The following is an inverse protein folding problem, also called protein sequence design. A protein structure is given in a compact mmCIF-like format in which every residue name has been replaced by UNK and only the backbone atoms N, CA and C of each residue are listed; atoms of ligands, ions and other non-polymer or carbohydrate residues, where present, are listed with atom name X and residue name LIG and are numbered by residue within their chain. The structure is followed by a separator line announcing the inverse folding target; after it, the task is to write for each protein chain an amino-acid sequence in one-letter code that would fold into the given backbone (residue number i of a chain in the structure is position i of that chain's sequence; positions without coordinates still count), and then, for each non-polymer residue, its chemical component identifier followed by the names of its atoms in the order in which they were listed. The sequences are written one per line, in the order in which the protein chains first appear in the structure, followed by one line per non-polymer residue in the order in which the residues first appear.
data_IF_587169272931
#
_entry.id   IF_587169272931
#
_cell.length_a   1.000
_cell.length_b   1.000
_cell.length_c   1.000
_cell.angle_alpha   90.00
_cell.angle_beta   90.00
_cell.angle_gamma   90.00
#
_symmetry.space_group_name_H-M   'P 1'
#
loop_
_entity.id
_entity.type
_entity.pdbx_description
1 polymer ?
#
# COMPACT_ATOMS: atom_id res chain seq x y z
N UNK A 1 8.42 -44.94 18.85
CA UNK A 1 8.93 -43.56 18.04
C UNK A 1 8.04 -42.40 17.79
N UNK A 2 6.88 -42.45 17.89
CA UNK A 2 5.76 -41.29 17.20
C UNK A 2 6.25 -40.13 18.47
N UNK A 3 5.78 -40.36 19.93
CA UNK A 3 6.03 -38.96 20.57
C UNK A 3 6.86 -38.64 20.96
N UNK A 4 7.95 -38.72 21.15
CA UNK A 4 9.41 -38.27 21.00
C UNK A 4 9.44 -37.48 20.07
N UNK A 5 9.55 -37.65 19.12
CA UNK A 5 9.49 -36.71 17.48
C UNK A 5 8.48 -35.80 17.51
N UNK A 6 7.07 -36.12 17.86
CA UNK A 6 6.12 -34.92 17.97
C UNK A 6 6.80 -33.88 19.01
N UNK A 7 7.20 -33.80 20.21
CA UNK A 7 7.75 -33.58 21.04
C UNK A 7 8.95 -32.47 21.01
N UNK A 8 9.92 -33.12 20.20
CA UNK A 8 11.20 -32.26 19.84
C UNK A 8 10.52 -31.37 18.67
N UNK A 9 9.55 -31.77 17.64
CA UNK A 9 8.67 -30.96 16.70
C UNK A 9 8.35 -29.46 17.49
N UNK A 10 7.08 -30.21 18.41
CA UNK A 10 6.46 -29.23 18.81
C UNK A 10 7.28 -28.15 19.61
N UNK A 11 8.14 -28.38 20.32
CA UNK A 11 9.15 -27.57 20.97
C UNK A 11 10.19 -26.58 20.06
N UNK A 12 10.53 -27.44 19.18
CA UNK A 12 10.91 -26.31 17.89
C UNK A 12 10.16 -25.41 17.18
N UNK A 13 8.95 -25.70 17.01
CA UNK A 13 8.19 -24.65 16.52
C UNK A 13 7.77 -24.01 17.33
N UNK A 14 7.55 -23.81 18.83
CA UNK A 14 7.45 -22.39 19.82
C UNK A 14 8.96 -21.80 19.85
N UNK A 15 9.51 -22.74 19.78
CA UNK A 15 10.96 -21.46 19.83
C UNK A 15 11.06 -20.93 18.17
N UNK A 16 10.96 -21.24 17.42
CA UNK A 16 10.85 -20.45 16.17
C UNK A 16 9.94 -19.48 16.38
N UNK A 17 8.39 -19.43 16.98
CA UNK A 17 7.48 -18.53 16.65
C UNK A 17 7.66 -17.61 17.75
N UNK A 18 8.57 -18.17 19.12
CA UNK A 18 8.55 -16.32 19.91
C UNK A 18 10.17 -15.70 19.27
N UNK A 19 11.66 -16.38 18.62
CA UNK A 19 11.94 -15.88 18.33
C UNK A 19 11.41 -14.49 17.26
N UNK A 20 10.75 -15.14 16.11
CA UNK A 20 10.31 -14.36 14.90
C UNK A 20 9.05 -13.30 16.10
N UNK A 21 8.77 -13.60 16.60
CA UNK A 21 7.62 -12.38 17.55
C UNK A 21 8.95 -11.22 18.13
N UNK A 22 9.79 -12.16 18.83
CA UNK A 22 10.93 -11.38 19.54
C UNK A 22 11.31 -10.22 18.65
N UNK A 23 11.75 -10.66 17.40
CA UNK A 23 12.75 -9.96 16.38
C UNK A 23 11.24 -8.95 15.85
N UNK A 24 10.24 -9.40 15.69
CA UNK A 24 8.87 -8.52 15.08
C UNK A 24 8.92 -7.53 16.34
N UNK A 25 8.43 -7.48 17.65
CA UNK A 25 8.44 -6.51 18.42
C UNK A 25 9.26 -5.44 18.61
N UNK A 26 10.62 -5.98 18.44
CA UNK A 26 12.25 -4.96 18.39
C UNK A 26 11.97 -3.97 17.07
N UNK A 27 11.48 -4.46 16.06
CA UNK A 27 11.25 -3.48 14.54
C UNK A 27 10.09 -3.15 14.34
N UNK A 28 9.26 -3.64 15.23
CA UNK A 28 8.00 -2.79 15.03
C UNK A 28 7.65 -1.89 15.34
N UNK A 29 7.35 -0.50 14.83
CA UNK A 29 7.11 1.11 15.49
C UNK A 29 6.11 0.62 16.24
N UNK A 30 6.45 1.13 17.64
CA UNK A 30 5.39 0.94 18.60
C UNK A 30 4.34 2.06 18.33
N UNK A 31 3.27 1.74 18.89
CA UNK A 31 1.74 2.02 19.12
C UNK A 31 1.75 3.77 18.58
N UNK A 32 2.89 4.66 19.47
CA UNK A 32 2.77 5.93 19.53
C UNK A 32 3.70 6.44 18.61
N UNK A 33 4.56 5.63 17.52
CA UNK A 33 5.09 6.15 16.44
C UNK A 33 3.71 5.88 14.69
N UNK A 34 2.91 4.43 15.05
CA UNK A 34 2.14 4.43 14.12
C UNK A 34 0.93 5.38 14.71
N UNK A 35 0.61 6.30 15.55
CA UNK A 35 0.06 7.08 15.77
C UNK A 35 0.27 8.25 15.01
N UNK A 36 1.97 8.56 15.24
CA UNK A 36 2.32 10.03 14.69
C UNK A 36 2.55 9.80 13.06
N UNK A 37 2.77 8.39 12.71
CA UNK A 37 3.03 8.16 10.89
C UNK A 37 1.44 8.84 10.40
N UNK A 38 0.42 7.87 11.29
CA UNK A 38 -1.01 8.44 10.66
C UNK A 38 -1.17 9.48 10.49
N UNK A 39 -1.05 10.55 11.77
CA UNK A 39 -0.96 11.83 11.85
C UNK A 39 -0.54 12.74 10.68
N UNK A 40 0.86 11.65 10.30
CA UNK A 40 1.47 12.71 8.83
C UNK A 40 1.15 11.94 7.37
N UNK A 41 -0.46 11.58 7.65
CA UNK A 41 -0.98 11.34 6.56
C UNK A 41 -1.20 12.58 5.39
N UNK A 42 -1.37 12.59 3.87
CA UNK A 42 -1.25 13.39 3.68
C UNK A 42 -3.51 13.46 3.88
N UNK A 43 -4.12 12.43 4.14
CA UNK A 43 -5.91 12.59 4.23
C UNK A 43 -5.87 12.34 5.82
N UNK A 44 -5.00 13.06 6.54
CA UNK A 44 -5.19 13.34 7.93
C UNK A 44 -5.44 14.76 8.24
N UNK A 45 -5.47 16.14 7.61
CA UNK A 45 -5.42 17.31 7.33
C UNK A 45 -6.74 17.30 6.13
N UNK A 46 -7.59 18.24 6.82
CA UNK A 46 -8.59 18.54 5.40
C UNK A 46 -7.95 19.56 5.05
N UNK A 47 -7.09 20.60 4.88
CA UNK A 47 -6.77 21.45 4.02
C UNK A 47 -5.80 20.67 2.71
N UNK A 48 -5.54 19.52 2.64
CA UNK A 48 -4.78 19.14 1.94
C UNK A 48 -5.09 18.50 1.03
N UNK A 49 -6.70 17.78 1.25
CA UNK A 49 -7.35 17.17 0.92
C UNK A 49 -8.31 18.02 -0.03
N UNK A 50 -8.24 18.96 0.34
CA UNK A 50 -9.40 20.19 -0.64
C UNK A 50 -8.01 19.94 -1.72
N UNK A 51 -7.11 21.21 -1.53
CA UNK A 51 -5.74 20.90 -2.21
C UNK A 51 -5.71 20.01 -3.30
N UNK A 52 -5.31 18.90 -3.06
CA UNK A 52 -5.38 17.38 -3.53
C UNK A 52 -6.90 17.06 -4.61
N UNK A 53 -8.06 17.64 -4.13
CA UNK A 53 -9.50 17.51 -4.99
C UNK A 53 -9.32 18.72 -6.02
N UNK A 54 -8.71 19.87 -5.72
CA UNK A 54 -8.91 20.78 -6.97
C UNK A 54 -7.88 20.20 -7.73
N UNK A 55 -6.47 20.04 -7.34
CA UNK A 55 -5.69 19.64 -8.57
C UNK A 55 -5.92 18.16 -9.22
N UNK A 56 -6.15 17.19 -8.24
CA UNK A 56 -7.39 16.26 -9.24
C UNK A 56 -8.14 16.46 -10.34
N UNK A 57 -9.26 17.45 -9.71
CA UNK A 57 -10.44 17.93 -10.94
C UNK A 57 -9.37 18.94 -12.25
N UNK A 58 -8.33 19.50 -11.83
CA UNK A 58 -7.81 20.17 -12.96
C UNK A 58 -6.92 19.00 -13.55
N UNK A 59 -6.51 18.01 -13.19
CA UNK A 59 -5.75 17.33 -14.21
C UNK A 59 -6.75 16.31 -14.96
N UNK A 60 -8.03 15.91 -14.40
CA UNK A 60 -9.50 14.98 -14.76
C UNK A 60 -9.58 15.82 -16.14
N UNK A 61 -9.82 17.38 -15.98
CA UNK A 61 -10.00 18.22 -16.93
C UNK A 61 -9.19 18.15 -18.13
N UNK A 62 -7.93 18.31 -18.02
CA UNK A 62 -6.82 18.25 -18.68
C UNK A 62 -6.66 16.75 -19.78
N UNK A 63 -6.89 15.54 -18.71
CA UNK A 63 -6.79 14.89 -19.68
C UNK A 63 -8.12 14.43 -20.35
N UNK A 64 -9.38 14.45 -20.33
CA UNK A 64 -10.77 14.75 -20.51
C UNK A 64 -10.55 15.80 -21.69
N UNK A 65 -9.91 16.52 -22.14
CA UNK A 65 -9.57 17.39 -23.07
C UNK A 65 -8.96 16.93 -24.15
N UNK A 66 -7.90 16.12 -23.78
CA UNK A 66 -6.81 15.65 -24.25
C UNK A 66 -7.29 14.03 -25.04
N UNK A 67 -8.25 13.77 -24.35
CA UNK A 67 -8.98 12.45 -24.72
C UNK A 67 -9.75 12.75 -25.84
N UNK A 68 -10.72 14.19 -25.71
CA UNK A 68 -11.72 14.51 -26.86
C UNK A 68 -11.01 14.93 -28.41
N UNK A 69 -9.60 15.32 -27.83
CA UNK A 69 -9.15 15.72 -29.06
C UNK A 69 -8.38 14.79 -30.12
N UNK A 70 -8.53 15.46 -31.28
CA UNK A 70 -8.40 14.49 -32.86
C UNK A 70 -6.84 14.14 -32.23
N UNK A 71 -5.86 14.49 -31.73
CA UNK A 71 -4.23 14.17 -31.54
C UNK A 71 -3.94 12.70 -30.82
N UNK A 72 -5.23 12.50 -30.34
CA UNK A 72 -5.02 11.43 -28.95
C UNK A 72 -4.61 10.29 -29.63
N UNK A 73 -3.57 9.57 -29.39
CA UNK A 73 -2.77 8.95 -30.14
C UNK A 73 -3.17 7.22 -29.51
N UNK A 74 -4.14 7.17 -28.68
CA UNK A 74 -5.13 6.00 -28.31
C UNK A 74 -6.15 5.99 -29.32
N UNK A 75 -6.53 6.93 -30.20
CA UNK A 75 -7.54 6.69 -31.21
C UNK A 75 -7.37 6.23 -32.65
N UNK A 76 -5.99 6.44 -32.97
CA UNK A 76 -5.36 5.83 -33.94
C UNK A 76 -5.08 4.45 -34.11
N UNK A 77 -4.10 3.84 -33.03
CA UNK A 77 -4.21 2.22 -32.77
C UNK A 77 -5.10 1.66 -32.65
N UNK A 78 -6.34 1.86 -32.23
CA UNK A 78 -7.75 0.68 -32.89
C UNK A 78 -7.67 0.86 -34.37
N UNK A 79 -7.85 1.37 -35.01
CA UNK A 79 -8.23 1.18 -36.05
C UNK A 79 -7.07 0.86 -37.29
N UNK A 80 -5.97 0.42 -36.91
CA UNK A 80 -4.74 -0.48 -36.96
C UNK A 80 -4.65 -1.82 -37.35
N UNK A 81 -5.61 -2.28 -35.99
CA UNK A 81 -5.20 -3.29 -35.44
C UNK A 81 -6.67 -4.61 -36.37
N UNK A 82 -6.81 -4.40 -37.60
CA UNK A 82 -7.82 -4.80 -38.11
C UNK A 82 -7.56 -5.53 -39.76
#
# INVERSE_FOLDING_TARGET
MSGMRTIVGTTGMIAVLGLGYGMWALIAPGEEKRKEMLKNLPESNPMRMEETRKRNALVMQTLKEAAETNENLARGLGRSAK
#
